data_IF_768895265430
#
_entry.id   IF_768895265430
#
_cell.length_a   1.000
_cell.length_b   1.000
_cell.length_c   1.000
_cell.angle_alpha   90.00
_cell.angle_beta   90.00
_cell.angle_gamma   90.00
#
_symmetry.space_group_name_H-M   'P 1'
#
loop_
_entity.id
_entity.type
_entity.pdbx_description
1 polymer ?
#
# COMPACT_ATOMS: atom_id res chain seq x y z
N UNK A 1 22.67 24.32 18.30
CA UNK A 1 21.58 25.48 17.93
C UNK A 1 20.46 24.17 17.25
N UNK A 2 19.89 23.61 16.87
CA UNK A 2 19.53 22.48 16.35
C UNK A 2 18.49 21.26 17.08
N UNK A 3 18.86 21.60 18.43
CA UNK A 3 17.92 20.77 19.72
C UNK A 3 16.20 20.92 19.99
N UNK A 4 16.27 22.41 19.47
CA UNK A 4 14.67 23.25 19.58
C UNK A 4 14.02 22.72 18.81
N UNK A 5 14.23 22.57 17.34
CA UNK A 5 13.23 23.35 16.13
C UNK A 5 12.21 21.87 15.84
N UNK A 6 12.90 20.61 16.64
CA UNK A 6 11.93 19.11 16.38
C UNK A 6 11.26 19.01 17.24
N UNK A 7 10.65 19.70 18.43
CA UNK A 7 9.61 19.68 19.41
C UNK A 7 8.47 20.63 19.39
N UNK A 8 8.67 21.33 18.15
CA UNK A 8 7.52 22.61 17.46
C UNK A 8 7.28 22.26 16.60
N UNK A 9 6.92 20.94 15.66
CA UNK A 9 5.81 21.05 14.42
C UNK A 9 4.35 21.77 15.01
N UNK A 10 4.76 23.09 13.78
CA UNK A 10 3.41 24.03 14.55
C UNK A 10 2.15 23.65 13.85
N UNK A 11 1.74 22.01 13.50
CA UNK A 11 0.56 21.25 13.23
C UNK A 11 0.40 20.65 13.99
N UNK A 12 0.87 20.75 15.55
CA UNK A 12 0.65 20.12 16.99
C UNK A 12 -1.35 20.61 17.47
N UNK A 13 -1.66 21.70 16.87
CA UNK A 13 -2.80 22.68 17.23
C UNK A 13 -4.09 22.37 16.40
N UNK A 14 -3.83 21.75 15.32
CA UNK A 14 -4.82 21.09 14.87
C UNK A 14 -5.63 20.03 15.39
N UNK A 15 -6.10 19.85 16.82
CA UNK A 15 -6.93 18.95 17.44
C UNK A 15 -7.80 19.75 17.17
N UNK A 16 -8.76 19.57 16.13
CA UNK A 16 -10.24 19.88 15.57
C UNK A 16 -10.52 18.76 14.93
N UNK A 17 -11.43 17.81 15.82
CA UNK A 17 -12.35 17.05 14.90
C UNK A 17 -11.58 15.09 14.52
N UNK A 18 -12.65 14.72 14.58
CA UNK A 18 -12.17 12.67 14.15
C UNK A 18 -11.90 12.90 12.61
N UNK A 19 -11.07 13.58 11.93
CA UNK A 19 -10.11 13.51 11.03
C UNK A 19 -8.85 13.01 11.29
N UNK A 20 -8.40 12.19 10.52
CA UNK A 20 -7.30 11.61 10.48
C UNK A 20 -5.77 12.00 10.49
N UNK A 21 -5.73 12.97 10.66
CA UNK A 21 -4.44 13.91 10.85
C UNK A 21 -3.80 14.08 9.48
N UNK A 22 -4.80 13.96 8.32
CA UNK A 22 -4.23 13.86 7.27
C UNK A 22 -4.21 15.62 6.89
N UNK A 23 -2.73 15.62 5.88
CA UNK A 23 -2.37 16.88 5.48
C UNK A 23 -3.03 16.98 4.16
N UNK A 24 -2.60 18.21 3.09
CA UNK A 24 -3.44 18.28 2.00
C UNK A 24 -2.56 17.59 1.16
N UNK A 25 -1.54 16.94 1.43
CA UNK A 25 -0.51 16.59 0.71
C UNK A 25 -0.51 15.40 0.50
N UNK A 26 -1.67 14.78 1.72
CA UNK A 26 -1.91 13.38 1.82
C UNK A 26 -3.38 13.23 0.66
N UNK A 27 -3.79 14.42 0.45
CA UNK A 27 -4.94 14.28 -0.69
C UNK A 27 -4.46 14.91 -1.95
N UNK A 28 -3.61 15.29 -2.11
CA UNK A 28 -3.06 15.74 -3.29
C UNK A 28 -2.18 14.18 -4.25
N UNK A 29 -1.47 13.85 -3.31
CA UNK A 29 -0.99 12.38 -3.62
C UNK A 29 -1.97 11.10 -3.96
N UNK A 30 -3.17 11.29 -3.60
CA UNK A 30 -4.36 10.47 -3.41
C UNK A 30 -5.12 10.28 -4.60
N UNK A 31 -4.97 11.82 -4.92
CA UNK A 31 -5.63 12.22 -6.31
C UNK A 31 -4.97 12.52 -7.52
N UNK A 32 -3.49 12.05 -7.60
CA UNK A 32 -2.72 12.19 -8.68
C UNK A 32 -2.39 13.75 -8.87
N UNK A 33 -2.12 14.65 -7.93
CA UNK A 33 -2.47 16.29 -8.12
C UNK A 33 -0.82 16.48 -7.81
N UNK A 34 0.25 16.10 -8.91
CA UNK A 34 1.66 16.30 -9.08
C UNK A 34 2.09 17.66 -8.81
N UNK A 35 1.36 18.76 -9.48
CA UNK A 35 2.15 20.02 -8.74
C UNK A 35 1.75 20.66 -7.62
N UNK A 36 0.49 20.33 -7.19
CA UNK A 36 -0.15 20.35 -5.43
C UNK A 36 0.83 19.56 -4.91
N UNK A 37 1.60 18.51 -4.78
CA UNK A 37 2.72 17.48 -4.34
C UNK A 37 3.56 18.51 -4.30
N UNK A 38 3.94 18.70 -5.61
CA UNK A 38 5.75 19.30 -5.64
C UNK A 38 5.60 20.72 -4.42
N UNK A 39 4.66 21.77 -4.72
CA UNK A 39 4.07 22.91 -3.92
C UNK A 39 4.48 22.63 -2.24
N UNK A 40 3.75 21.31 -2.17
CA UNK A 40 3.58 21.02 -0.59
C UNK A 40 4.41 20.28 -0.02
N UNK A 41 5.21 19.69 -0.62
CA UNK A 41 6.05 18.84 -0.46
C UNK A 41 7.18 18.77 1.00
N UNK A 42 7.99 20.22 0.40
CA UNK A 42 8.70 20.61 1.40
C UNK A 42 8.03 21.00 2.76
N UNK A 43 6.64 21.28 2.86
CA UNK A 43 6.13 21.83 3.95
C UNK A 43 5.71 20.32 4.44
N UNK A 44 5.17 19.54 3.82
CA UNK A 44 3.97 18.43 4.51
C UNK A 44 5.00 17.51 4.35
N UNK A 45 5.78 17.19 3.41
CA UNK A 45 6.42 15.65 3.16
C UNK A 45 7.18 14.55 4.09
N UNK A 46 7.29 15.14 5.00
CA UNK A 46 7.91 14.20 6.13
C UNK A 46 6.06 13.70 7.17
N UNK A 47 5.72 14.55 6.70
CA UNK A 47 4.25 14.39 7.93
C UNK A 47 3.16 13.22 7.58
N UNK A 48 3.40 12.72 9.06
CA UNK A 48 2.63 11.49 8.77
C UNK A 48 0.58 11.79 9.54
N UNK A 49 -0.33 11.49 8.92
CA UNK A 49 -1.03 11.30 9.74
C UNK A 49 -1.79 10.46 11.11
N UNK A 50 -2.18 10.44 11.72
CA UNK A 50 -2.74 9.71 12.93
C UNK A 50 -2.32 8.63 13.43
N UNK A 51 -2.77 7.57 11.92
CA UNK A 51 -2.42 6.25 11.84
C UNK A 51 -0.99 6.19 11.04
N UNK A 52 -0.16 6.72 11.14
CA UNK A 52 1.53 7.12 11.02
C UNK A 52 1.02 6.65 9.11
N UNK A 53 0.08 7.18 8.17
CA UNK A 53 0.71 6.86 7.03
C UNK A 53 1.13 8.21 6.35
N UNK A 54 1.77 7.94 5.73
CA UNK A 54 2.40 8.77 4.66
C UNK A 54 1.69 9.25 3.90
N UNK A 55 2.38 10.27 2.38
CA UNK A 55 1.93 11.22 1.73
C UNK A 55 1.96 10.15 0.30
N UNK A 56 3.21 9.12 0.31
CA UNK A 56 4.02 8.54 -0.39
C UNK A 56 3.01 6.95 -0.55
N UNK A 57 2.82 6.77 0.45
CA UNK A 57 1.55 5.76 0.59
C UNK A 57 -0.03 5.80 0.09
N UNK A 58 -0.06 7.11 0.09
CA UNK A 58 -1.35 7.78 -0.79
C UNK A 58 -1.44 7.86 -2.23
N UNK A 59 -0.03 8.14 -2.22
CA UNK A 59 0.06 8.08 -4.03
C UNK A 59 -0.06 6.87 -4.30
N UNK A 60 0.69 5.54 -3.68
CA UNK A 60 0.49 4.53 -4.16
C UNK A 60 -1.16 3.49 -4.13
N UNK A 61 -1.89 4.43 -3.35
CA UNK A 61 -3.16 3.65 -3.42
C UNK A 61 -4.28 4.42 -4.23
N UNK A 62 -3.67 5.64 -4.76
CA UNK A 62 -4.04 6.41 -5.97
C UNK A 62 -3.68 6.26 -7.60
N UNK A 63 -2.86 5.09 -6.74
CA UNK A 63 -2.01 4.86 -8.81
C UNK A 63 -1.17 5.50 -9.44
N UNK A 64 -1.32 7.27 -8.62
CA UNK A 64 0.07 8.10 -9.27
C UNK A 64 1.47 7.64 -9.48
N UNK A 65 2.14 7.26 -10.45
CA UNK A 65 3.45 7.24 -10.75
C UNK A 65 4.27 8.43 -10.75
N UNK A 66 3.64 9.76 -10.80
CA UNK A 66 4.65 10.68 -10.89
C UNK A 66 4.33 11.54 -9.61
N UNK A 67 2.77 11.35 -8.73
CA UNK A 67 3.28 11.67 -7.54
C UNK A 67 3.91 11.03 -6.41
N UNK A 68 3.98 9.68 -6.63
CA UNK A 68 4.66 8.78 -6.04
C UNK A 68 6.39 9.21 -6.16
N UNK A 69 6.52 9.34 -7.39
CA UNK A 69 7.88 9.70 -7.52
C UNK A 69 8.64 10.81 -6.99
N UNK A 70 7.46 11.91 -7.36
CA UNK A 70 8.05 13.33 -6.85
C UNK A 70 7.92 13.25 -5.10
N UNK A 71 6.91 11.95 -4.18
CA UNK A 71 7.22 12.02 -3.27
C UNK A 71 8.40 10.84 -2.39
N UNK A 72 9.22 10.43 -3.05
CA UNK A 72 9.65 9.39 -2.90
C UNK A 72 11.31 9.95 -1.75
N UNK A 73 11.42 9.23 -0.97
CA UNK A 73 12.84 8.97 0.07
C UNK A 73 13.20 7.93 0.30
N UNK A 74 14.84 7.71 0.51
CA UNK A 74 15.42 6.83 1.22
C UNK A 74 14.55 6.13 2.64
N UNK A 75 14.30 4.76 2.24
CA UNK A 75 13.87 4.42 3.66
C UNK A 75 12.24 4.06 3.67
N UNK A 76 11.31 4.87 2.07
CA UNK A 76 10.46 5.16 2.43
C UNK A 76 9.25 3.51 1.90
N UNK A 77 10.17 2.53 1.58
CA UNK A 77 9.51 1.12 1.14
C UNK A 77 9.56 0.46 2.28
N UNK A 78 10.62 0.77 3.94
CA UNK A 78 10.37 -0.30 4.62
C UNK A 78 9.43 0.43 5.91
N UNK A 79 9.02 1.83 5.35
CA UNK A 79 7.95 2.32 6.36
C UNK A 79 6.85 1.62 6.55
N UNK A 80 6.37 1.49 7.50
CA UNK A 80 4.75 1.10 7.79
C UNK A 80 4.10 2.25 8.36
N UNK A 81 2.67 2.23 8.68
CA UNK A 81 2.08 2.73 9.10
C UNK A 81 1.16 2.22 10.50
N UNK A 82 0.38 2.08 11.14
CA UNK A 82 0.29 1.33 12.82
C UNK A 82 -0.58 0.03 12.60
N UNK A 83 -0.99 0.00 11.82
CA UNK A 83 -1.45 -1.21 10.94
C UNK A 83 -0.30 -2.05 10.47
N UNK A 84 0.85 -1.76 10.31
CA UNK A 84 1.61 -2.93 9.82
C UNK A 84 2.09 -2.54 7.91
N UNK A 85 1.13 -1.69 7.46
CA UNK A 85 0.71 -1.27 5.72
C UNK A 85 2.01 -0.48 5.70
N UNK A 86 2.91 -1.17 4.36
CA UNK A 86 4.18 -0.49 3.80
C UNK A 86 3.23 0.16 2.50
N UNK A 87 3.78 1.12 2.01
CA UNK A 87 3.52 1.55 0.29
C UNK A 87 2.82 0.72 -0.53
N UNK A 88 3.43 -0.61 -0.31
CA UNK A 88 2.91 -2.25 -1.21
C UNK A 88 1.94 -2.48 -0.69
N UNK A 89 1.35 -2.88 0.00
CA UNK A 89 0.04 -2.82 0.72
C UNK A 89 -0.74 -1.68 0.09
N UNK A 90 -0.61 -0.53 0.23
CA UNK A 90 -1.31 0.31 -0.54
C UNK A 90 -1.30 0.63 -1.97
N UNK A 91 0.21 0.11 -2.70
CA UNK A 91 -0.14 0.02 -4.42
C UNK A 91 -0.99 -1.64 -4.43
N UNK A 92 -0.85 -2.52 -3.87
CA UNK A 92 -2.21 -3.92 -3.92
C UNK A 92 -3.42 -3.19 -3.97
N UNK A 93 -3.55 -2.47 -2.91
CA UNK A 93 -5.12 -1.43 -3.00
C UNK A 93 -5.50 -0.68 -4.11
N UNK A 94 -4.24 -0.48 -4.60
CA UNK A 94 -4.59 0.52 -5.66
C UNK A 94 -5.57 -0.39 -7.19
N UNK A 95 -6.00 0.40 -8.41
CA UNK A 95 -6.10 -0.14 -9.74
C UNK A 95 -5.22 0.02 -10.94
N UNK A 96 -3.54 0.86 -10.63
CA UNK A 96 -3.14 0.94 -11.48
C UNK A 96 -2.19 0.15 -11.81
N UNK A 97 -1.93 -0.54 -12.73
CA UNK A 97 -0.64 -1.29 -12.83
C UNK A 97 0.58 -0.76 -12.86
N UNK A 98 0.54 0.73 -13.29
CA UNK A 98 1.88 1.14 -13.74
C UNK A 98 2.55 1.81 -11.70
N UNK A 99 1.84 1.54 -10.97
CA UNK A 99 2.69 1.82 -9.86
C UNK A 99 3.12 0.52 -8.84
N UNK A 100 2.15 -0.25 -9.68
CA UNK A 100 3.08 -1.69 -9.37
C UNK A 100 4.58 -1.92 -10.27
N UNK A 101 4.19 -1.84 -11.44
CA UNK A 101 5.52 -2.20 -12.19
C UNK A 101 7.02 -0.84 -11.86
N UNK A 102 5.90 0.06 -11.79
CA UNK A 102 7.46 1.29 -11.47
C UNK A 102 7.98 0.62 -9.83
N UNK A 103 7.02 0.72 -9.08
CA UNK A 103 7.75 -0.42 -7.35
C UNK A 103 8.69 -1.53 -7.52
N UNK A 104 8.35 -2.64 -8.54
CA UNK A 104 8.51 -3.33 -9.50
C UNK A 104 10.25 -3.11 -9.56
N UNK A 105 10.11 -2.03 -10.27
CA UNK A 105 11.69 -1.72 -10.73
C UNK A 105 12.99 -1.42 -9.29
N UNK A 106 11.89 -0.91 -8.54
CA UNK A 106 12.65 -0.80 -7.41
C UNK A 106 13.81 -2.27 -6.17
N UNK A 107 14.53 -2.30 -5.91
CA UNK A 107 15.29 -2.94 -5.32
C UNK A 107 14.84 -3.77 -3.81
N UNK A 108 14.23 -4.79 -3.64
CA UNK A 108 14.74 -5.41 -2.43
C UNK A 108 12.64 -5.20 -2.23
N UNK A 109 11.71 -5.34 -2.93
CA UNK A 109 10.42 -5.09 -3.15
C UNK A 109 10.11 -7.00 -2.69
N UNK A 110 9.19 -6.49 -1.65
CA UNK A 110 8.61 -8.10 -1.36
C UNK A 110 7.22 -7.93 -1.30
N UNK A 111 6.17 -8.11 -2.12
CA UNK A 111 4.61 -7.94 -2.27
C UNK A 111 3.89 -9.05 -1.35
N UNK A 112 4.99 -10.00 -0.92
CA UNK A 112 4.33 -11.07 0.22
C UNK A 112 4.62 -10.70 1.52
N UNK A 113 5.24 -10.08 1.84
CA UNK A 113 5.49 -9.28 3.16
C UNK A 113 3.81 -9.01 4.00
N UNK A 114 3.96 -9.50 5.14
CA UNK A 114 2.19 -9.30 6.23
C UNK A 114 2.50 -8.20 6.52
N UNK A 115 1.53 -7.59 6.96
CA UNK A 115 1.13 -6.56 7.85
C UNK A 115 0.63 -7.55 9.05
N UNK A 116 0.28 -6.44 9.98
CA UNK A 116 0.33 -7.10 11.73
C UNK A 116 -1.41 -8.01 11.62
N UNK A 117 -2.18 -7.50 10.74
CA UNK A 117 -3.20 -8.17 10.48
C UNK A 117 -3.19 -9.41 8.80
N UNK A 118 -1.87 -9.68 9.01
CA UNK A 118 -1.77 -11.16 8.37
C UNK A 118 -1.78 -11.22 7.27
N UNK A 119 -2.04 -9.93 6.07
CA UNK A 119 -2.23 -9.85 4.51
C UNK A 119 -0.93 -9.53 4.21
N UNK A 120 -0.69 -10.23 2.88
CA UNK A 120 0.45 -9.01 1.63
C UNK A 120 -0.19 -8.36 0.95
N UNK A 121 0.37 -7.61 0.46
CA UNK A 121 -0.40 -6.47 -0.98
C UNK A 121 -0.71 -7.41 -1.60
N UNK A 122 -0.21 -8.70 -2.32
CA UNK A 122 -1.22 -9.47 -3.12
C UNK A 122 -2.51 -10.41 -2.64
N UNK A 123 -2.60 -10.50 -0.73
CA UNK A 123 -3.95 -10.73 -0.66
C UNK A 123 -5.06 -9.76 -0.62
N UNK A 124 -4.01 -8.03 -0.51
CA UNK A 124 -5.18 -6.83 -0.93
C UNK A 124 -5.63 -6.81 -1.95
N UNK A 125 -4.52 -6.86 -3.24
CA UNK A 125 -5.28 -6.89 -4.89
C UNK A 125 -6.25 -8.07 -4.93
N UNK A 126 -6.48 -8.98 -4.08
CA UNK A 126 -6.81 -10.49 -4.68
C UNK A 126 -8.32 -10.45 -3.78
N UNK A 127 -8.26 -9.77 -2.78
CA UNK A 127 -9.78 -9.37 -2.15
C UNK A 127 -10.46 -8.54 -3.16
N UNK A 128 -9.89 -7.55 -3.94
CA UNK A 128 -10.67 -6.19 -4.48
C UNK A 128 -11.14 -6.93 -5.84
N UNK A 129 -10.08 -8.57 -6.54
CA UNK A 129 -10.64 -8.86 -7.94
C UNK A 129 -10.04 -8.08 -8.50
N UNK A 130 -8.29 -7.84 -8.55
CA UNK A 130 -7.23 -7.24 -9.19
C UNK A 130 -6.38 -7.77 -9.83
N UNK A 131 -6.98 -8.67 -10.92
CA UNK A 131 -6.37 -9.87 -12.18
C UNK A 131 -5.08 -9.33 -12.44
N UNK A 132 -4.96 -7.80 -12.82
CA UNK A 132 -3.79 -7.98 -13.57
C UNK A 132 -2.66 -7.37 -12.63
N UNK A 133 -3.06 -6.85 -11.71
CA UNK A 133 -1.86 -6.16 -10.32
C UNK A 133 -1.26 -7.61 -10.20
N UNK A 134 -2.16 -8.87 -9.44
CA UNK A 134 -1.47 -10.10 -9.26
C UNK A 134 -0.66 -10.29 -9.95
N UNK A 135 -0.96 -10.65 -11.47
CA UNK A 135 -0.45 -10.86 -12.53
C UNK A 135 1.51 -10.38 -12.54
N UNK A 136 0.96 -8.97 -12.35
CA UNK A 136 2.52 -8.22 -12.31
C UNK A 136 3.48 -8.53 -11.18
N UNK A 137 2.88 -8.50 -9.88
CA UNK A 137 2.95 -8.97 -8.69
C UNK A 137 3.80 -10.36 -8.55
N UNK A 138 3.27 -11.15 -8.92
CA UNK A 138 3.26 -12.49 -8.73
C UNK A 138 4.48 -13.43 -10.00
N UNK A 139 6.03 -13.30 -9.38
CA UNK A 139 7.06 -13.71 -10.39
C UNK A 139 7.15 -15.34 -10.09
N UNK A 140 6.12 -15.66 -9.90
CA UNK A 140 5.92 -17.75 -9.62
C UNK A 140 7.18 -18.05 -8.81
N UNK A 141 7.08 -17.90 -7.60
CA UNK A 141 7.36 -18.37 -6.35
C UNK A 141 6.31 -18.89 -5.52
N UNK A 142 6.35 -20.45 -5.18
CA UNK A 142 5.33 -21.36 -4.90
C UNK A 142 4.67 -20.93 -3.38
N UNK A 143 3.92 -20.17 -3.14
CA UNK A 143 3.29 -19.86 -2.12
C UNK A 143 1.49 -20.09 -2.13
N UNK A 144 1.69 -20.64 -0.95
CA UNK A 144 0.40 -21.43 -0.90
C UNK A 144 -0.79 -20.66 -0.17
N UNK A 145 -1.31 -20.15 -1.10
CA UNK A 145 -2.56 -18.60 -0.98
C UNK A 145 -3.52 -19.80 -0.56
N UNK A 146 -3.62 -21.10 -0.40
CA UNK A 146 -5.20 -21.75 0.06
C UNK A 146 -5.29 -21.62 1.63
N UNK A 147 -4.01 -21.12 2.48
CA UNK A 147 -4.32 -20.71 3.74
C UNK A 147 -4.62 -19.68 4.26
N UNK A 148 -4.36 -18.87 3.13
CA UNK A 148 -4.51 -17.59 3.81
C UNK A 148 -5.77 -16.18 2.98
N UNK A 149 -6.12 -17.21 2.01
CA UNK A 149 -7.59 -16.96 1.06
C UNK A 149 -8.65 -16.50 2.10
N UNK A 150 -9.28 -15.22 2.04
CA UNK A 150 -10.58 -14.61 2.14
C UNK A 150 -10.69 -13.34 1.14
N UNK A 151 -10.43 -13.67 0.52
CA UNK A 151 -11.25 -12.87 -0.57
C UNK A 151 -12.89 -13.53 -1.32
N UNK A 152 -13.23 -12.92 -2.22
CA UNK A 152 -14.66 -13.08 -2.90
C UNK A 152 -13.83 -14.39 -3.92
N UNK A 153 -15.11 -14.76 -4.34
CA UNK A 153 -14.85 -16.12 -5.13
C UNK A 153 -14.03 -16.58 -6.55
N UNK A 154 -14.48 -14.88 -7.08
CA UNK A 154 -13.82 -14.85 -8.69
C UNK A 154 -12.70 -14.76 -8.33
N UNK A 155 -11.63 -14.43 -7.34
CA UNK A 155 -10.36 -14.16 -7.27
C UNK A 155 -9.80 -15.61 -6.49
N UNK A 156 -10.96 -16.13 -6.07
CA UNK A 156 -10.18 -17.84 -5.76
C UNK A 156 -10.13 -18.24 -6.76
N UNK A 157 -11.08 -18.66 -8.10
CA UNK A 157 -10.84 -19.11 -8.67
C UNK A 157 -10.21 -19.30 -10.29
N UNK A 158 -9.65 -17.87 -10.16
CA UNK A 158 -8.61 -17.52 -10.89
C UNK A 158 -7.23 -18.02 -10.18
N UNK A 159 -7.13 -18.05 -9.47
CA UNK A 159 -5.85 -18.52 -8.48
C UNK A 159 -5.80 -20.04 -8.45
N UNK A 160 -7.49 -20.66 -8.64
CA UNK A 160 -7.23 -22.47 -8.67
C UNK A 160 -6.87 -22.54 -9.94
N UNK A 161 -7.64 -22.04 -11.40
CA UNK A 161 -7.23 -21.62 -12.37
C UNK A 161 -5.63 -21.95 -13.16
N UNK A 162 -4.88 -21.57 -12.42
CA UNK A 162 -3.60 -21.19 -12.20
C UNK A 162 -2.71 -21.78 -11.58
N UNK A 163 -3.45 -22.92 -10.79
CA UNK A 163 -2.83 -23.93 -9.81
C UNK A 163 -1.99 -22.91 -8.71
N UNK A 164 -2.25 -22.20 -8.05
CA UNK A 164 -1.64 -21.24 -7.32
C UNK A 164 -2.43 -21.54 -6.08
N UNK A 165 -3.64 -22.27 -5.80
CA UNK A 165 -4.25 -22.30 -4.82
C UNK A 165 -4.84 -23.77 -5.80
N UNK A 166 -4.51 -25.12 -4.64
CA UNK A 166 -5.71 -26.27 -4.07
C UNK A 166 -7.15 -25.84 -3.83
N UNK A 167 -8.12 -25.97 -4.67
CA UNK A 167 -9.25 -26.01 -4.18
C UNK A 167 -9.80 -26.81 -2.87
N UNK A 168 -9.97 -26.18 -1.77
CA UNK A 168 -9.96 -27.12 -0.60
C UNK A 168 -11.59 -27.36 -0.36
N UNK A 169 -12.62 -27.25 -1.46
CA UNK A 169 -14.10 -27.40 -1.36
C UNK A 169 -14.34 -28.89 -1.12
N UNK A 170 -13.33 -30.05 -1.27
CA UNK A 170 -13.90 -31.49 -1.04
C UNK A 170 -13.36 -31.93 0.21
N UNK A 171 -12.85 -30.95 0.95
CA UNK A 171 -12.45 -31.36 2.88
C UNK A 171 -13.25 -31.42 4.00
N UNK A 172 -13.95 -30.76 3.45
CA UNK A 172 -15.47 -30.27 4.84
C UNK A 172 -16.36 -31.81 4.81
N UNK A 173 -16.39 -32.48 3.33
CA UNK A 173 -17.36 -33.15 3.03
C UNK A 173 -17.45 -34.79 3.73
N UNK A 174 -16.06 -35.03 3.88
CA UNK A 174 -15.95 -36.09 4.73
C UNK A 174 -15.47 -35.94 6.54
N UNK A 175 -16.51 -36.05 7.67
CA UNK A 175 -16.37 -35.93 8.66
C UNK A 175 -17.73 -37.09 9.10
#
# INVERSE_FOLDING_TARGET
>A
MYSYITSISPYKHLKGNKRQGKTPLHYAARYGRLEMCEFLKEQFGKVKSNDGTTAVMMACFGGSVECAECLWYDGCLDETNDYGCSLLHFAGLSKDVSIVRWLDSRPNVDWCKRQKGGHSSIDKAAIQGWREGIEVMWKGEEIDLTKTWKGGEEGRKWLVEKGLIVDDKDKDDKR
#
